data_IF_239652463415
#
_entry.id   IF_239652463415
#
_cell.length_a   1.000
_cell.length_b   1.000
_cell.length_c   1.000
_cell.angle_alpha   90.00
_cell.angle_beta   90.00
_cell.angle_gamma   90.00
#
_symmetry.space_group_name_H-M   'P 1'
#
loop_
_entity.id
_entity.type
_entity.pdbx_description
1 polymer ?
#
# COMPACT_ATOMS: atom_id res chain seq x y z
N UNK A 1 16.18 15.34 -15.11
CA UNK A 1 17.16 15.35 -13.71
C UNK A 1 16.48 13.99 -12.93
N UNK A 2 17.30 12.88 -13.04
CA UNK A 2 16.71 11.79 -12.84
C UNK A 2 17.47 11.70 -11.00
N UNK A 3 17.19 12.16 -9.94
CA UNK A 3 17.58 11.52 -8.74
C UNK A 3 17.26 10.39 -9.03
N UNK A 4 18.68 9.30 -9.02
CA UNK A 4 18.92 7.81 -8.56
C UNK A 4 18.92 8.11 -7.03
N UNK A 5 17.72 7.91 -6.35
CA UNK A 5 17.75 7.52 -4.97
C UNK A 5 18.75 6.10 -4.86
N UNK A 6 19.59 6.32 -4.09
CA UNK A 6 20.79 5.35 -4.05
C UNK A 6 19.80 3.97 -3.73
N UNK A 7 20.55 2.36 -3.66
CA UNK A 7 20.08 1.15 -3.28
C UNK A 7 20.04 1.64 -1.35
N UNK A 8 19.07 1.22 -1.26
CA UNK A 8 19.17 1.23 0.29
C UNK A 8 19.62 -0.27 0.78
N UNK A 9 21.01 -0.06 0.77
CA UNK A 9 21.93 -0.66 1.57
C UNK A 9 21.29 -1.73 2.79
N UNK A 10 22.50 -2.27 3.62
CA UNK A 10 22.02 -2.78 4.60
C UNK A 10 22.05 -1.78 6.22
N UNK A 11 21.77 -0.63 5.43
CA UNK A 11 21.63 0.35 6.17
C UNK A 11 20.01 0.98 6.39
N UNK A 12 19.20 0.33 5.50
CA UNK A 12 17.76 0.12 5.60
C UNK A 12 17.29 0.40 7.27
N UNK A 13 16.45 1.51 7.57
CA UNK A 13 15.77 1.72 8.90
C UNK A 13 14.29 0.49 8.82
N UNK A 14 14.17 0.63 10.01
CA UNK A 14 12.65 -0.17 10.70
C UNK A 14 11.78 0.66 10.08
N UNK A 15 11.87 1.89 10.29
CA UNK A 15 10.92 3.04 9.49
C UNK A 15 11.22 3.20 7.83
N UNK A 16 12.11 2.82 7.49
CA UNK A 16 12.44 2.70 5.71
C UNK A 16 11.55 1.60 5.22
N UNK A 17 11.73 0.67 5.94
CA UNK A 17 10.59 -0.78 5.86
C UNK A 17 9.39 -0.37 5.86
N UNK A 18 9.17 0.00 6.98
CA UNK A 18 7.16 0.81 6.60
C UNK A 18 6.96 1.26 6.09
N UNK A 19 7.76 2.44 5.56
CA UNK A 19 7.45 2.86 3.82
C UNK A 19 7.42 2.43 2.97
N UNK A 20 8.33 1.42 2.77
CA UNK A 20 8.20 0.74 1.93
C UNK A 20 6.71 -0.26 1.64
N UNK A 21 6.47 -1.02 2.91
CA UNK A 21 5.05 -1.47 3.43
C UNK A 21 3.85 -0.45 2.52
N UNK A 22 4.05 0.38 2.96
CA UNK A 22 2.95 1.54 2.85
C UNK A 22 2.86 1.54 1.37
N UNK A 23 4.03 2.07 0.49
CA UNK A 23 4.36 1.83 -0.89
C UNK A 23 3.81 0.56 -1.88
N UNK A 24 4.34 -0.39 -1.28
CA UNK A 24 3.38 -1.91 -1.46
C UNK A 24 1.76 -1.94 -1.17
N UNK A 25 1.72 -2.06 0.04
CA UNK A 25 -0.02 -1.73 0.16
C UNK A 25 -0.68 -0.62 -0.84
N UNK A 26 -0.35 0.62 -0.97
CA UNK A 26 -0.60 1.78 -2.02
C UNK A 26 -1.18 1.17 -3.69
N UNK A 27 -0.30 -0.13 -3.74
CA UNK A 27 0.17 -0.28 -5.10
C UNK A 27 -0.92 -1.31 -5.06
N UNK A 28 -1.22 -2.25 -4.42
CA UNK A 28 -2.20 -3.04 -4.19
C UNK A 28 -3.33 -2.83 -4.01
N UNK A 29 -4.17 -1.58 -3.34
CA UNK A 29 -5.14 -0.99 -3.43
C UNK A 29 -5.41 -0.27 -4.94
N UNK A 30 -4.26 -0.12 -5.66
CA UNK A 30 -4.59 0.69 -7.16
C UNK A 30 -4.84 -0.84 -7.80
N UNK A 31 -4.44 -1.82 -7.74
CA UNK A 31 -4.71 -2.81 -8.55
C UNK A 31 -5.81 -3.75 -8.17
N UNK A 32 -6.30 -3.48 -6.41
CA UNK A 32 -7.77 -4.04 -6.42
C UNK A 32 -8.95 -2.74 -7.08
N UNK A 33 -8.75 -1.52 -7.21
CA UNK A 33 -9.70 -0.59 -7.44
C UNK A 33 -10.03 -0.78 -8.73
N UNK A 34 -8.72 -1.13 -9.71
CA UNK A 34 -8.88 -0.93 -11.30
C UNK A 34 -9.61 -2.79 -11.63
N UNK A 35 -9.44 -3.96 -11.12
CA UNK A 35 -9.85 -5.26 -10.93
C UNK A 35 -11.53 -5.01 -10.84
N UNK A 36 -11.91 -4.52 -9.54
CA UNK A 36 -12.88 -3.87 -9.33
C UNK A 36 -14.20 -3.54 -10.59
N UNK A 37 -13.13 -2.31 -11.32
CA UNK A 37 -13.72 -1.84 -12.10
C UNK A 37 -14.14 -2.67 -13.58
N UNK A 38 -13.12 -3.18 -13.80
CA UNK A 38 -12.97 -4.48 -14.65
C UNK A 38 -13.92 -5.58 -14.49
N UNK A 39 -14.33 -5.88 -13.59
CA UNK A 39 -15.38 -6.64 -12.93
C UNK A 39 -16.59 -6.27 -13.27
N UNK A 40 -16.95 -5.31 -12.77
CA UNK A 40 -18.05 -4.05 -12.79
C UNK A 40 -18.31 -3.53 -14.04
N UNK A 41 -17.52 -3.72 -15.58
CA UNK A 41 -17.66 -3.49 -16.38
C UNK A 41 -18.07 -3.99 -17.58
N UNK A 42 -19.52 -3.58 -17.90
CA UNK A 42 -20.15 -4.18 -19.43
C UNK A 42 -19.70 -3.66 -20.45
N UNK A 43 -18.42 -2.96 -21.08
CA UNK A 43 -18.10 -2.41 -22.12
C UNK A 43 -17.04 -3.10 -22.65
N UNK A 44 -16.93 -3.50 -24.21
CA UNK A 44 -15.89 -4.33 -25.14
C UNK A 44 -14.66 -3.70 -24.51
N UNK A 45 -13.43 -4.06 -24.46
CA UNK A 45 -12.06 -3.89 -24.33
C UNK A 45 -12.04 -2.69 -25.60
N UNK A 46 -11.47 -1.45 -24.94
CA UNK A 46 -11.58 -0.12 -25.80
C UNK A 46 -10.37 0.32 -26.00
N UNK A 47 -9.45 1.34 -26.82
CA UNK A 47 -8.60 1.69 -26.75
C UNK A 47 -8.75 2.77 -25.11
N UNK A 48 -9.49 3.18 -24.90
CA UNK A 48 -9.20 3.88 -22.92
C UNK A 48 -9.44 2.70 -21.76
N UNK A 49 -9.52 1.49 -22.58
CA UNK A 49 -9.30 0.11 -21.34
C UNK A 49 -7.86 -0.11 -21.32
N UNK A 50 -7.22 -0.36 -22.72
CA UNK A 50 -5.23 0.07 -23.23
C UNK A 50 -4.63 1.03 -22.28
N UNK A 51 -5.55 2.56 -22.51
CA UNK A 51 -5.16 3.48 -22.11
C UNK A 51 -4.70 3.49 -20.11
N UNK A 52 -5.71 3.07 -20.05
CA UNK A 52 -6.37 2.73 -18.60
C UNK A 52 -5.13 1.58 -17.83
N UNK A 53 -4.81 0.69 -18.31
CA UNK A 53 -3.72 -0.37 -18.27
C UNK A 53 -2.18 0.55 -17.96
N UNK A 54 -2.16 0.96 -19.46
CA UNK A 54 -0.74 1.30 -19.47
C UNK A 54 -0.43 2.70 -18.25
N UNK A 55 -1.34 3.23 -18.07
CA UNK A 55 -1.24 4.45 -16.60
C UNK A 55 -1.14 3.63 -15.35
N UNK A 56 -2.29 2.69 -15.00
CA UNK A 56 -1.91 1.22 -13.71
C UNK A 56 -0.35 0.96 -13.93
N UNK A 57 0.03 0.05 -14.62
CA UNK A 57 1.76 -0.45 -15.20
C UNK A 57 2.33 0.98 -14.54
N UNK A 58 2.35 1.88 -15.06
CA UNK A 58 3.32 3.06 -14.25
C UNK A 58 2.90 3.47 -12.87
N UNK A 59 1.82 3.35 -12.67
CA UNK A 59 1.78 3.93 -11.47
C UNK A 59 1.76 2.37 -10.50
N UNK A 60 2.09 1.33 -10.51
CA UNK A 60 2.25 0.30 -9.99
C UNK A 60 4.16 0.09 -10.00
N UNK A 61 4.86 0.49 -11.09
CA UNK A 61 5.88 0.66 -10.75
C UNK A 61 6.53 1.10 -9.90
N UNK A 62 6.37 2.06 -8.38
CA UNK A 62 6.85 2.51 -7.44
C UNK A 62 6.68 0.97 -6.16
N UNK A 63 5.54 0.67 -6.22
CA UNK A 63 5.14 -0.90 -5.49
C UNK A 63 5.66 -2.25 -5.74
N UNK A 64 6.53 -2.65 -6.95
CA UNK A 64 6.95 -3.31 -7.66
C UNK A 64 8.58 -2.57 -7.36
N UNK A 65 9.22 -1.92 -7.11
CA UNK A 65 10.13 -1.30 -6.94
C UNK A 65 10.64 -1.87 -4.93
N UNK A 66 9.26 -1.18 -4.70
CA UNK A 66 9.61 -1.77 -2.91
C UNK A 66 9.57 -2.80 -2.94
N UNK A 67 8.89 -3.89 -3.41
CA UNK A 67 8.95 -5.41 -3.54
C UNK A 67 10.35 -5.90 -3.44
N UNK A 68 10.96 -5.35 -4.56
CA UNK A 68 12.53 -5.82 -5.18
C UNK A 68 13.45 -5.38 -3.89
N UNK A 69 13.32 -4.42 -3.51
CA UNK A 69 13.48 -3.78 -2.34
C UNK A 69 13.67 -4.31 -0.87
N UNK A 70 12.20 -4.93 -0.36
CA UNK A 70 11.88 -5.69 0.34
C UNK A 70 12.46 -7.09 0.41
N UNK A 71 12.70 -7.71 -1.05
CA UNK A 71 13.04 -9.27 -1.06
C UNK A 71 14.66 -9.48 -0.81
N UNK A 72 15.42 -8.16 -0.65
CA UNK A 72 16.94 -8.31 -0.40
C UNK A 72 17.10 -7.87 0.62
N UNK A 73 16.12 -7.59 1.63
CA UNK A 73 16.81 -6.99 3.01
C UNK A 73 16.33 -8.52 4.16
N UNK A 74 16.97 -8.80 5.01
CA UNK A 74 17.12 -9.06 6.12
C UNK A 74 15.64 -9.72 6.47
N UNK A 75 14.83 -10.67 6.73
CA UNK A 75 13.95 -10.92 7.31
C UNK A 75 13.89 -10.58 8.58
N UNK A 76 14.39 -10.65 9.34
CA UNK A 76 14.68 -10.08 10.91
C UNK A 76 14.21 -8.74 10.88
N UNK A 77 14.84 -7.94 9.85
CA UNK A 77 14.63 -6.23 9.72
C UNK A 77 13.15 -5.92 9.18
N UNK A 78 13.01 -7.24 8.36
CA UNK A 78 11.34 -7.16 7.59
C UNK A 78 10.32 -7.25 8.27
N UNK A 79 10.70 -8.33 9.49
CA UNK A 79 9.66 -7.94 10.75
C UNK A 79 9.42 -7.66 11.61
N UNK A 80 10.83 -6.25 11.99
CA UNK A 80 10.55 -5.13 12.57
C UNK A 80 9.84 -4.24 12.29
N UNK A 81 9.91 -3.51 10.90
CA UNK A 81 9.53 -2.76 10.41
C UNK A 81 7.50 -3.07 9.86
N UNK A 82 7.41 -4.38 9.65
CA UNK A 82 6.43 -4.97 9.74
C UNK A 82 5.33 -4.98 10.91
N UNK A 83 6.07 -4.79 12.32
CA UNK A 83 5.36 -4.27 13.33
C UNK A 83 5.26 -2.97 13.34
N UNK A 84 5.86 -2.00 13.04
CA UNK A 84 6.30 -0.38 13.24
C UNK A 84 4.81 -0.40 11.71
N UNK A 85 5.14 -0.89 10.43
CA UNK A 85 3.80 -0.48 9.41
C UNK A 85 2.35 -0.70 9.98
N UNK A 86 2.25 -2.07 10.83
CA UNK A 86 0.89 -2.31 11.61
C UNK A 86 0.47 -1.48 12.51
N UNK A 87 1.44 -0.62 13.50
CA UNK A 87 1.38 0.08 14.62
C UNK A 87 0.30 1.66 13.53
N UNK A 88 1.17 2.26 12.74
CA UNK A 88 0.40 2.99 11.94
C UNK A 88 -0.81 2.22 11.57
N UNK A 89 -0.66 1.60 10.76
CA UNK A 89 -2.33 1.86 10.38
C UNK A 89 -3.52 1.12 10.94
N UNK A 90 -3.10 0.45 12.39
CA UNK A 90 -4.32 0.84 13.18
C UNK A 90 -4.56 1.98 13.21
N UNK A 91 -3.58 2.59 13.75
CA UNK A 91 -3.87 4.53 14.33
C UNK A 91 -4.50 5.19 13.16
N UNK A 92 -4.13 4.92 11.63
CA UNK A 92 -4.85 5.29 11.02
C UNK A 92 -6.35 5.08 10.70
N UNK A 93 -6.57 3.56 10.69
CA UNK A 93 -7.74 2.25 11.03
C UNK A 93 -8.84 3.25 11.79
N UNK A 94 -8.15 3.68 13.56
CA UNK A 94 -8.93 4.36 14.30
C UNK A 94 -9.39 5.78 14.29
N UNK A 95 -8.01 6.54 13.35
CA UNK A 95 -8.49 7.93 13.54
C UNK A 95 -9.57 8.41 11.88
N UNK A 96 -9.82 6.94 11.17
CA UNK A 96 -11.13 7.07 10.00
C UNK A 96 -12.39 7.29 10.77
N UNK A 97 -13.22 7.96 9.47
CA UNK A 97 -14.37 7.96 10.24
C UNK A 97 -15.00 6.96 10.86
N UNK A 98 -15.16 5.74 9.51
CA UNK A 98 -15.74 4.74 10.14
C UNK A 98 -14.80 3.68 11.64
N UNK A 99 -13.76 4.19 11.63
CA UNK A 99 -12.96 3.72 13.32
C UNK A 99 -13.65 4.78 14.22
N UNK A 100 -13.94 5.70 14.09
CA UNK A 100 -14.36 6.82 14.92
C UNK A 100 -16.03 6.48 15.29
N UNK A 101 -16.70 6.30 14.32
CA UNK A 101 -18.31 5.99 14.24
C UNK A 101 -18.39 3.92 15.18
N UNK A 102 -17.23 3.19 14.72
CA UNK A 102 -17.33 1.88 15.27
C UNK A 102 -16.73 2.06 17.10
N UNK A 103 -15.82 2.87 17.27
CA UNK A 103 -15.80 3.21 18.85
C UNK A 103 -16.70 3.79 19.66
N UNK A 104 -17.29 4.53 18.60
CA UNK A 104 -19.03 5.26 18.96
C UNK A 104 -19.80 4.44 19.61
N UNK A 105 -20.22 3.21 18.72
CA UNK A 105 -21.09 2.10 18.71
C UNK A 105 -20.65 0.93 19.98
N UNK A 106 -19.21 1.02 19.94
CA UNK A 106 -19.07 0.05 21.00
C UNK A 106 -18.75 0.33 22.37
N UNK A 107 -18.55 1.75 22.52
CA UNK A 107 -18.40 2.15 23.70
C UNK A 107 -19.47 2.58 24.50
N UNK A 108 -20.91 2.52 24.31
CA UNK A 108 -22.59 2.53 24.18
C UNK A 108 -23.01 1.55 25.36
N UNK A 109 -22.57 0.19 25.13
CA UNK A 109 -23.00 -0.71 25.81
C UNK A 109 -22.60 -1.54 27.07
N UNK A 110 -22.24 0.01 28.11
CA UNK A 110 -22.49 -0.26 29.81
C UNK A 110 -23.35 0.70 30.21
N UNK A 111 -24.64 0.55 30.20
CA UNK A 111 -25.24 1.50 31.22
C UNK A 111 -25.23 0.93 32.94
#
# INVERSE_FOLDING_TARGET
MDERRQPIGDDCTVEQVADLLDEVFAANGLLADEMDRILGSRAAVSQRTIDRFTRLADQLRPGARARAELSDLDPARVLAGTKVWMARNRERSAHSAAGRAAARWSGGASA
#
